data_IF_669378553653
#
_entry.id   IF_669378553653
#
_cell.length_a   1.000
_cell.length_b   1.000
_cell.length_c   1.000
_cell.angle_alpha   90.00
_cell.angle_beta   90.00
_cell.angle_gamma   90.00
#
_symmetry.space_group_name_H-M   'P 1'
#
loop_
_entity.id
_entity.type
_entity.pdbx_description
1 polymer ?
#
# COMPACT_ATOMS: atom_id res chain seq x y z
N UNK A 1 -12.18 25.81 -12.16
CA UNK A 1 -11.57 24.49 -12.35
C UNK A 1 -12.06 23.29 -11.19
N UNK A 2 -12.53 22.47 -11.78
CA UNK A 2 -12.82 21.42 -10.58
C UNK A 2 -11.88 21.26 -9.80
N UNK A 3 -12.35 20.74 -8.25
CA UNK A 3 -11.81 20.42 -7.32
C UNK A 3 -10.29 19.28 -7.48
N UNK A 4 -9.31 19.42 -7.15
CA UNK A 4 -8.67 18.28 -7.61
C UNK A 4 -8.80 17.12 -6.80
N UNK A 5 -8.85 15.62 -7.26
CA UNK A 5 -9.32 15.12 -6.27
C UNK A 5 -7.90 14.47 -5.25
N UNK A 6 -8.59 14.44 -4.00
CA UNK A 6 -7.97 14.26 -3.12
C UNK A 6 -7.68 12.50 -2.98
N UNK A 7 -6.62 12.29 -2.98
CA UNK A 7 -5.90 10.32 -2.93
C UNK A 7 -5.30 10.46 -1.90
N UNK A 8 -5.89 9.63 -0.88
CA UNK A 8 -5.31 9.80 0.47
C UNK A 8 -4.86 8.30 1.09
N UNK A 9 -5.31 7.43 0.67
CA UNK A 9 -5.08 5.61 0.48
C UNK A 9 -4.41 5.54 -0.96
N UNK A 10 -3.09 3.78 -0.91
CA UNK A 10 -3.00 3.69 -1.67
C UNK A 10 -4.33 3.46 -2.47
N UNK A 11 -5.04 2.95 -2.36
CA UNK A 11 -6.30 2.30 -2.90
C UNK A 11 -7.32 3.36 -3.69
N UNK A 12 -7.12 4.46 -3.05
CA UNK A 12 -7.49 5.31 -3.69
C UNK A 12 -7.08 5.78 -5.38
N UNK A 13 -5.34 5.76 -4.95
CA UNK A 13 -4.69 6.22 -6.54
C UNK A 13 -5.20 4.48 -7.65
N UNK A 14 -4.90 3.53 -6.87
CA UNK A 14 -5.73 2.23 -7.47
C UNK A 14 -7.16 2.47 -8.20
N UNK A 15 -7.78 2.56 -7.68
CA UNK A 15 -9.05 3.15 -8.05
C UNK A 15 -9.52 4.32 -9.04
N UNK A 16 -8.45 5.51 -9.05
CA UNK A 16 -8.41 6.78 -9.79
C UNK A 16 -7.13 6.48 -11.24
N UNK A 17 -6.63 4.91 -10.80
CA UNK A 17 -5.82 4.85 -12.19
C UNK A 17 -6.95 3.61 -13.03
N UNK A 18 -7.75 2.78 -12.62
CA UNK A 18 -8.81 2.78 -13.56
C UNK A 18 -9.71 3.83 -14.24
N UNK A 19 -9.80 4.79 -13.83
CA UNK A 19 -10.21 5.74 -14.72
C UNK A 19 -9.16 6.43 -15.82
N UNK A 20 -8.15 6.15 -15.29
CA UNK A 20 -7.02 6.59 -16.70
C UNK A 20 -6.75 5.91 -17.67
N UNK A 21 -6.01 4.39 -17.14
CA UNK A 21 -5.78 3.44 -18.16
C UNK A 21 -6.34 2.69 -18.59
N UNK A 22 -5.65 2.01 -19.89
CA UNK A 22 -6.85 1.28 -20.76
C UNK A 22 -6.63 -0.18 -20.64
N UNK A 23 -7.67 -0.77 -20.75
CA UNK A 23 -8.17 -1.80 -20.54
C UNK A 23 -7.00 -2.97 -20.00
N UNK A 24 -6.05 -2.93 -21.11
CA UNK A 24 -5.44 -3.78 -21.26
C UNK A 24 -3.65 -3.08 -20.13
N UNK A 25 -3.70 -1.84 -19.96
CA UNK A 25 -2.35 -1.57 -19.05
C UNK A 25 -2.91 -1.84 -17.50
N UNK A 26 -4.08 -1.78 -17.51
CA UNK A 26 -4.76 -2.07 -16.19
C UNK A 26 -4.94 -3.21 -15.90
N UNK A 27 -5.34 -4.28 -16.65
CA UNK A 27 -4.71 -5.99 -16.32
C UNK A 27 -3.43 -6.54 -16.18
N UNK A 28 -2.70 -5.65 -16.85
CA UNK A 28 -1.58 -6.25 -16.92
C UNK A 28 -0.79 -6.03 -15.66
N UNK A 29 -1.19 -4.65 -15.27
CA UNK A 29 -0.73 -4.25 -13.68
C UNK A 29 -1.32 -4.79 -12.49
N UNK A 30 -2.85 -4.81 -12.50
CA UNK A 30 -3.84 -5.45 -11.38
C UNK A 30 -3.42 -6.98 -11.65
N UNK A 31 -3.37 -7.84 -12.43
CA UNK A 31 -3.32 -8.95 -12.70
C UNK A 31 -2.08 -9.99 -11.60
N UNK A 32 -2.53 -10.71 -11.08
CA UNK A 32 -2.46 -11.86 -10.65
C UNK A 32 -1.77 -13.42 -11.49
N UNK A 33 -1.37 -13.93 -11.20
CA UNK A 33 -1.14 -15.66 -11.48
C UNK A 33 -2.58 -16.27 -11.46
N UNK A 34 -3.23 -16.72 -12.89
CA UNK A 34 -4.13 -17.98 -12.54
C UNK A 34 -5.58 -17.65 -12.07
N UNK A 35 -6.27 -18.37 -11.17
CA UNK A 35 -7.00 -17.74 -9.95
C UNK A 35 -6.90 -16.33 -8.97
N UNK A 36 -5.69 -15.90 -9.06
CA UNK A 36 -4.99 -15.16 -8.00
C UNK A 36 -4.98 -15.42 -6.53
N UNK A 37 -5.20 -16.49 -6.44
CA UNK A 37 -5.21 -16.87 -4.85
C UNK A 37 -4.08 -16.48 -3.99
N UNK A 38 -3.49 -16.37 -4.22
CA UNK A 38 -2.08 -15.68 -3.64
C UNK A 38 -1.93 -14.29 -3.51
N UNK A 39 -2.13 -13.78 -4.63
CA UNK A 39 -2.57 -12.06 -4.28
C UNK A 39 -3.52 -11.76 -3.50
N UNK A 40 -4.68 -12.17 -3.04
CA UNK A 40 -6.05 -12.36 -2.30
C UNK A 40 -5.17 -13.00 -0.59
N UNK A 41 -4.15 -13.75 -0.74
CA UNK A 41 -4.05 -14.27 0.56
C UNK A 41 -2.51 -13.41 0.96
N UNK A 42 -1.84 -12.70 0.27
CA UNK A 42 -0.92 -11.64 0.45
C UNK A 42 -1.82 -10.48 1.32
N UNK A 43 -2.38 -9.80 0.70
CA UNK A 43 -3.49 -8.92 1.56
C UNK A 43 -4.43 -9.27 2.82
N UNK A 44 -4.74 -10.48 2.45
CA UNK A 44 -5.10 -11.06 3.86
C UNK A 44 -4.62 -11.66 5.22
N UNK A 45 -3.45 -11.73 4.48
CA UNK A 45 -2.56 -11.91 5.80
C UNK A 45 -1.71 -11.01 6.56
N UNK A 46 -2.21 -9.42 5.96
CA UNK A 46 -2.02 -8.61 6.84
C UNK A 46 -3.05 -8.62 8.05
N UNK A 47 -4.19 -8.88 7.54
CA UNK A 47 -5.30 -8.32 8.44
C UNK A 47 -5.79 -9.52 9.53
N UNK A 48 -4.59 -10.74 9.83
CA UNK A 48 -4.73 -11.56 10.60
C UNK A 48 -3.33 -11.24 11.56
N UNK A 49 -2.60 -10.03 11.24
CA UNK A 49 -1.82 -9.38 12.59
C UNK A 49 -2.66 -8.08 13.03
N UNK A 50 -2.44 -8.28 14.64
CA UNK A 50 -2.62 -7.54 15.19
C UNK A 50 -2.00 -6.65 15.62
N UNK A 51 -1.65 -5.05 16.01
CA UNK A 51 -0.77 -4.74 16.31
C UNK A 51 -1.08 -4.16 18.08
N UNK A 52 -0.39 -4.77 18.44
CA UNK A 52 -0.50 -4.53 20.04
C UNK A 52 0.37 -2.90 20.66
N UNK A 53 -0.85 -1.89 20.94
CA UNK A 53 -0.50 -0.51 20.83
C UNK A 53 0.49 -0.38 22.69
N UNK A 54 1.66 0.52 22.86
CA UNK A 54 2.32 0.15 24.11
C UNK A 54 1.81 1.66 24.47
N UNK A 55 1.28 1.80 25.76
CA UNK A 55 1.16 3.21 26.33
C UNK A 55 1.77 4.27 27.18
N UNK A 56 1.57 5.19 26.83
CA UNK A 56 2.27 5.85 27.95
C UNK A 56 4.32 5.81 27.71
N UNK A 57 4.50 5.73 26.41
CA UNK A 57 5.42 6.00 26.01
C UNK A 57 5.44 7.35 25.19
N UNK A 58 6.65 7.93 24.84
CA UNK A 58 7.17 9.22 24.76
C UNK A 58 7.47 9.06 23.04
N UNK A 59 6.37 9.32 21.73
CA UNK A 59 6.60 8.75 20.84
C UNK A 59 6.71 10.64 19.81
N UNK A 60 7.45 11.55 20.62
CA UNK A 60 7.24 12.80 20.35
C UNK A 60 8.81 12.80 18.97
N UNK A 61 9.72 12.41 19.04
CA UNK A 61 10.10 11.80 17.81
C UNK A 61 9.89 10.37 17.23
N UNK A 62 10.06 9.76 16.31
CA UNK A 62 9.90 8.66 15.24
C UNK A 62 10.72 8.88 14.33
N UNK A 63 11.74 7.45 14.10
CA UNK A 63 12.44 7.59 13.25
C UNK A 63 12.38 5.97 12.48
N UNK A 64 11.71 6.10 11.14
CA UNK A 64 11.65 4.88 10.31
C UNK A 64 12.91 4.45 9.49
N UNK A 65 13.87 5.44 9.65
CA UNK A 65 15.29 4.44 9.04
C UNK A 65 15.69 3.36 9.04
N UNK A 66 16.32 2.60 8.16
CA UNK A 66 16.66 1.31 7.97
C UNK A 66 18.08 1.05 8.02
N UNK A 67 18.89 0.03 7.85
CA UNK A 67 20.30 -0.15 7.41
C UNK A 67 19.77 -1.06 6.18
N UNK A 68 19.94 -0.80 4.87
CA UNK A 68 19.65 -2.20 4.02
C UNK A 68 20.81 -2.50 2.77
N UNK A 69 21.42 -3.77 2.77
CA UNK A 69 22.57 -3.80 1.88
C UNK A 69 23.70 -2.48 2.25
N UNK A 70 23.93 -2.46 3.55
CA UNK A 70 25.18 -0.76 3.64
C UNK A 70 25.06 -0.05 3.71
N UNK A 71 23.59 0.63 3.28
CA UNK A 71 22.86 1.77 2.62
C UNK A 71 21.86 2.42 4.15
N UNK A 72 21.86 3.63 4.14
CA UNK A 72 20.97 3.69 4.64
C UNK A 72 19.55 4.40 4.22
N UNK A 73 18.63 4.14 4.66
CA UNK A 73 17.06 3.99 3.46
C UNK A 73 15.92 4.93 4.63
N UNK A 74 15.56 5.89 4.45
CA UNK A 74 14.03 6.70 4.87
C UNK A 74 12.71 6.30 4.66
#
# INVERSE_FOLDING_TARGET
>A
MSPKKLLLTVDDYRKEAETKLNKMELEYYNGGADEELTLARNEKAFQSLLIVPRCLRDVSEMDTTVEWFGSEIA
#
